data_IF_615205385494
#
_entry.id   IF_615205385494
#
_cell.length_a   1.000
_cell.length_b   1.000
_cell.length_c   1.000
_cell.angle_alpha   90.00
_cell.angle_beta   90.00
_cell.angle_gamma   90.00
#
_symmetry.space_group_name_H-M   'P 1'
#
loop_
_entity.id
_entity.type
_entity.pdbx_description
1 polymer ?
#
# COMPACT_ATOMS: atom_id res chain seq x y z
N UNK A 1 -4.58 1.89 -6.38
CA UNK A 1 -4.80 2.00 -4.94
C UNK A 1 -5.59 1.08 -4.88
N UNK A 2 -6.74 0.92 -5.05
CA UNK A 2 -7.39 -0.41 -4.43
C UNK A 2 -7.32 -1.64 -3.96
N UNK A 3 -6.60 -2.41 -5.37
CA UNK A 3 -5.31 -3.66 -5.28
C UNK A 3 -4.13 -3.25 -3.58
N UNK A 4 -3.40 -2.15 -4.22
CA UNK A 4 -2.64 -1.99 -2.89
C UNK A 4 -3.12 -1.88 -1.66
N UNK A 5 -4.09 -1.37 -1.26
CA UNK A 5 -4.86 -1.51 -0.13
C UNK A 5 -5.14 -2.70 0.60
N UNK A 6 -5.84 -3.41 -0.50
CA UNK A 6 -6.54 -5.00 -0.55
C UNK A 6 -5.85 -5.61 0.31
N UNK A 7 -4.66 -6.15 -0.82
CA UNK A 7 -3.89 -7.08 -0.60
C UNK A 7 -2.79 -6.94 0.43
N UNK A 8 -2.24 -5.13 0.64
CA UNK A 8 -1.70 -4.45 2.22
C UNK A 8 -2.42 -5.46 3.12
N UNK A 9 -4.02 -4.72 3.03
CA UNK A 9 -4.74 -5.46 4.50
C UNK A 9 -4.80 -6.83 4.87
N UNK A 10 -4.55 -7.74 3.75
CA UNK A 10 -4.73 -8.70 3.63
C UNK A 10 -3.13 -9.47 4.32
N UNK A 11 -2.17 -8.78 3.87
CA UNK A 11 -0.62 -9.15 4.34
C UNK A 11 -0.72 -8.88 5.81
N UNK A 12 -1.40 -7.67 6.50
CA UNK A 12 -1.21 -7.14 7.92
C UNK A 12 -2.21 -7.78 8.41
N UNK A 13 -3.41 -8.32 8.14
CA UNK A 13 -4.27 -9.11 8.99
C UNK A 13 -3.63 -10.26 9.49
N UNK A 14 -2.46 -11.00 9.09
CA UNK A 14 -1.77 -11.95 9.50
C UNK A 14 -0.88 -12.09 10.63
N UNK A 15 -0.59 -10.78 11.04
CA UNK A 15 -0.22 -10.22 12.73
C UNK A 15 -0.96 -10.38 13.36
N UNK A 16 -2.53 -10.63 13.27
CA UNK A 16 -3.22 -10.85 14.07
C UNK A 16 -3.19 -12.21 14.90
N UNK A 17 -3.03 -12.19 16.89
CA UNK A 17 -2.84 -13.36 16.98
C UNK A 17 -1.03 -13.53 17.44
N UNK A 18 -0.15 -12.95 17.09
CA UNK A 18 1.19 -13.52 16.96
C UNK A 18 2.09 -11.86 16.75
N UNK A 19 1.50 -10.85 16.93
CA UNK A 19 1.99 -9.53 16.90
C UNK A 19 2.92 -9.43 18.40
N UNK A 20 4.06 -8.67 18.29
CA UNK A 20 4.79 -8.60 19.76
C UNK A 20 4.31 -8.58 20.58
N UNK A 21 3.67 -7.49 20.77
CA UNK A 21 3.24 -7.33 22.13
C UNK A 21 0.81 -6.84 21.65
N UNK A 22 0.30 -7.31 22.87
CA UNK A 22 -1.49 -6.94 22.52
C UNK A 22 -1.43 -6.14 21.65
N UNK A 23 -0.77 -4.68 22.49
CA UNK A 23 -1.22 -3.41 21.75
C UNK A 23 -1.15 -3.10 20.23
N UNK A 24 -0.19 -4.02 19.74
CA UNK A 24 0.23 -4.21 18.14
C UNK A 24 -0.75 -4.88 17.27
N UNK A 25 -0.94 -6.19 18.01
CA UNK A 25 -2.15 -7.29 17.54
C UNK A 25 -3.51 -6.29 17.28
N UNK A 26 -3.83 -5.43 18.36
CA UNK A 26 -5.01 -4.62 17.68
C UNK A 26 -4.77 -3.53 16.96
N UNK A 27 -3.62 -2.96 17.40
CA UNK A 27 -3.41 -1.74 16.05
C UNK A 27 -3.20 -2.42 15.08
N UNK A 28 -2.63 -3.69 14.80
CA UNK A 28 -2.74 -3.90 12.75
C UNK A 28 -3.79 -4.65 12.72
N UNK A 29 -4.36 -5.36 13.70
CA UNK A 29 -5.82 -5.84 13.02
C UNK A 29 -6.58 -4.68 12.92
N UNK A 30 -6.61 -3.25 13.47
CA UNK A 30 -7.78 -2.25 12.91
C UNK A 30 -7.10 -1.61 11.55
N UNK A 31 -5.82 -1.44 11.37
CA UNK A 31 -4.85 -0.83 10.57
C UNK A 31 -5.64 -1.89 9.19
N UNK A 32 -5.60 -3.36 9.15
CA UNK A 32 -5.95 -4.09 8.14
C UNK A 32 -7.43 -4.02 8.07
N UNK A 33 -8.11 -3.72 8.86
CA UNK A 33 -9.87 -3.59 8.47
C UNK A 33 -10.09 -1.98 8.01
N UNK A 34 -9.12 -0.73 8.33
CA UNK A 34 -9.31 0.32 6.97
C UNK A 34 -8.99 0.03 5.97
N UNK A 35 -7.47 -0.60 5.77
CA UNK A 35 -7.06 -0.60 4.53
C UNK A 35 -7.82 -1.47 3.46
N UNK A 36 -8.79 -2.55 4.22
CA UNK A 36 -9.61 -3.33 3.59
C UNK A 36 -10.82 -2.78 3.22
N UNK A 37 -11.75 -1.59 4.05
CA UNK A 37 -12.31 -1.07 4.30
C UNK A 37 -11.88 0.29 3.00
N UNK A 38 -11.02 0.99 3.23
CA UNK A 38 -10.52 1.90 1.56
C UNK A 38 -10.50 1.07 0.40
N UNK A 39 -9.77 -0.19 0.28
CA UNK A 39 -10.27 -1.01 -0.84
C UNK A 39 -11.55 -0.99 -1.50
N UNK A 40 -12.45 -1.56 -0.50
CA UNK A 40 -13.98 -2.02 -0.64
C UNK A 40 -14.75 -0.49 -0.92
N UNK A 41 -14.23 0.69 -0.43
CA UNK A 41 -14.61 2.00 -0.84
C UNK A 41 -14.53 2.16 -2.77
N UNK A 42 -13.24 1.84 -3.01
CA UNK A 42 -12.51 2.35 -4.11
C UNK A 42 -12.79 1.27 -5.35
N UNK A 43 -12.93 0.16 -4.78
CA UNK A 43 -13.59 -0.91 -5.68
C UNK A 43 -15.22 -0.83 -6.32
N UNK A 44 -15.70 -0.08 -5.42
CA UNK A 44 -17.62 0.50 -5.36
C UNK A 44 -17.27 1.67 -6.50
N UNK A 45 -16.52 2.47 -6.23
CA UNK A 45 -16.27 3.82 -7.77
C UNK A 45 -15.94 2.76 -8.69
N UNK A 46 -14.87 2.20 -9.02
CA UNK A 46 -14.98 1.34 -9.66
C UNK A 46 -15.97 0.56 -10.51
N UNK A 47 -16.95 0.01 -9.78
CA UNK A 47 -18.12 -0.45 -10.32
C UNK A 47 -18.78 -0.28 -10.79
N UNK A 48 -19.20 1.43 -10.07
CA UNK A 48 -20.08 2.36 -10.58
C UNK A 48 -19.96 3.08 -11.94
N UNK A 49 -18.30 2.87 -12.43
CA UNK A 49 -17.62 2.79 -13.97
C UNK A 49 -17.61 2.28 -14.69
N UNK A 50 -17.43 1.20 -14.16
CA UNK A 50 -17.26 -0.28 -15.11
C UNK A 50 -18.92 -1.35 -15.52
N UNK A 51 -19.47 -0.76 -14.32
CA UNK A 51 -21.28 -1.70 -14.57
C UNK A 51 -20.88 -2.83 -13.73
N UNK A 52 -19.66 -3.14 -13.51
CA UNK A 52 -19.57 -4.66 -12.51
C UNK A 52 -19.63 -4.65 -11.04
N UNK A 53 -19.83 -5.99 -10.89
CA UNK A 53 -20.01 -5.97 -9.40
C UNK A 53 -18.89 -5.46 -8.24
N UNK A 54 -18.72 -4.70 -7.54
CA UNK A 54 -17.62 -4.68 -6.57
C UNK A 54 -16.86 -5.85 -6.08
N UNK A 55 -17.65 -7.07 -5.39
CA UNK A 55 -16.86 -7.93 -4.86
C UNK A 55 -16.39 -9.02 -5.71
N UNK A 56 -16.80 -8.97 -7.54
CA UNK A 56 -16.32 -9.48 -8.39
C UNK A 56 -15.11 -9.10 -8.56
N UNK A 57 -14.80 -7.46 -8.89
CA UNK A 57 -13.50 -6.47 -8.98
C UNK A 57 -12.54 -6.97 -7.74
N UNK A 58 -13.20 -7.29 -6.51
CA UNK A 58 -11.70 -7.42 -5.51
C UNK A 58 -11.60 -9.05 -5.53
N UNK A 59 -12.27 -10.33 -5.62
CA UNK A 59 -12.47 -11.55 -5.14
C UNK A 59 -12.20 -12.80 -6.85
N UNK A 60 -13.45 -12.01 -7.33
CA UNK A 60 -13.24 -12.74 -8.68
C UNK A 60 -12.77 -12.79 -10.21
N UNK A 61 -11.12 -11.79 -9.88
CA UNK A 61 -9.98 -11.64 -11.07
C UNK A 61 -8.86 -12.69 -10.49
N UNK A 62 -8.38 -13.47 -11.51
CA UNK A 62 -6.95 -14.23 -11.37
C UNK A 62 -6.21 -13.11 -10.97
N UNK A 63 -4.92 -13.96 -10.23
CA UNK A 63 -4.00 -13.17 -9.94
C UNK A 63 -3.53 -12.37 -10.45
N UNK A 64 -3.16 -12.35 -12.30
CA UNK A 64 -2.41 -11.86 -13.37
C UNK A 64 -3.36 -10.53 -13.14
N UNK A 65 -4.66 -10.50 -13.24
CA UNK A 65 -5.35 -9.17 -12.90
C UNK A 65 -5.27 -8.08 -12.10
N UNK A 66 -4.71 -8.67 -10.96
CA UNK A 66 -4.64 -7.64 -10.16
C UNK A 66 -3.42 -6.09 -10.37
N UNK A 67 -3.16 -5.60 -10.07
CA UNK A 67 -2.76 -4.14 -10.59
C UNK A 67 -2.07 -3.23 -9.23
N UNK A 68 -1.63 -4.15 -7.98
CA UNK A 68 -0.94 -3.64 -7.04
C UNK A 68 0.59 -3.44 -7.06
N UNK A 69 0.99 -2.39 -6.32
CA UNK A 69 2.43 -2.31 -6.76
C UNK A 69 3.40 -3.13 -6.13
N UNK A 70 4.21 -3.40 -6.87
CA UNK A 70 5.42 -4.82 -6.24
C UNK A 70 5.88 -4.73 -4.59
N UNK A 71 5.68 -3.55 -4.33
CA UNK A 71 5.93 -4.03 -2.62
C UNK A 71 5.29 -4.45 -2.17
N UNK A 72 3.86 -4.50 -2.56
CA UNK A 72 3.04 -5.75 -2.10
C UNK A 72 2.96 -7.56 -2.47
N UNK A 73 4.08 -7.97 -3.27
CA UNK A 73 4.20 -8.72 -3.73
C UNK A 73 4.88 -9.90 -2.56
N UNK A 74 5.76 -8.67 -1.34
CA UNK A 74 6.09 -9.42 -0.57
C UNK A 74 5.92 -9.91 0.73
N UNK A 75 5.61 -11.05 1.19
CA UNK A 75 5.16 -12.21 1.96
C UNK A 75 6.08 -11.50 3.47
N UNK A 76 4.64 -11.76 4.17
CA UNK A 76 5.10 -10.74 6.18
C UNK A 76 6.41 -12.08 6.03
N UNK A 77 7.49 -11.21 7.01
CA UNK A 77 8.58 -12.14 6.61
C UNK A 77 8.83 -11.92 9.07
N UNK A 78 9.26 -10.64 9.27
CA UNK A 78 9.61 -9.89 10.43
C UNK A 78 9.24 -8.75 10.78
N UNK A 79 8.43 -8.61 12.56
CA UNK A 79 8.01 -7.18 12.70
C UNK A 79 8.82 -6.01 11.87
N UNK A 80 9.89 -5.89 11.63
CA UNK A 80 11.34 -4.87 11.48
C UNK A 80 10.48 -4.48 9.48
N UNK A 81 10.30 -5.53 8.87
CA UNK A 81 9.70 -5.87 7.25
C UNK A 81 8.46 -5.37 7.19
N UNK A 82 8.06 -5.44 8.09
CA UNK A 82 6.52 -5.36 7.78
C UNK A 82 6.32 -4.02 8.46
N UNK A 83 7.36 -3.31 9.47
CA UNK A 83 6.87 -1.90 10.10
C UNK A 83 7.76 -0.94 8.38
N UNK A 84 8.92 -1.50 8.00
CA UNK A 84 9.44 -0.92 6.96
C UNK A 84 8.56 -1.26 5.51
N UNK A 85 8.01 -2.08 5.32
CA UNK A 85 7.14 -1.96 4.27
C UNK A 85 5.57 -0.86 4.50
N UNK A 86 4.91 -0.96 5.65
CA UNK A 86 4.22 -0.12 5.60
C UNK A 86 4.84 1.10 6.25
N UNK A 87 5.77 1.64 6.74
CA UNK A 87 6.55 2.82 6.57
C UNK A 87 6.52 3.63 5.08
N UNK A 88 7.07 2.59 4.33
CA UNK A 88 7.38 3.14 2.63
C UNK A 88 6.04 3.31 1.97
N UNK A 89 4.94 2.52 2.47
CA UNK A 89 3.53 3.05 1.56
C UNK A 89 2.46 4.23 2.47
N UNK A 90 3.11 4.09 3.65
CA UNK A 90 2.15 5.01 3.90
C UNK A 90 2.23 6.21 3.77
N UNK A 91 4.19 6.37 3.61
CA UNK A 91 4.61 8.06 2.69
C UNK A 91 4.07 8.34 1.43
N UNK A 92 3.77 7.11 0.85
CA UNK A 92 3.52 7.07 -0.60
C UNK A 92 1.52 7.34 -0.69
N UNK A 93 0.99 6.69 -0.14
CA UNK A 93 -0.34 7.11 0.01
C UNK A 93 -0.77 7.97 0.56
N UNK A 94 -0.27 9.21 1.46
CA UNK A 94 -0.15 10.13 1.99
C UNK A 94 -0.01 11.28 0.76
N UNK A 95 0.84 11.05 -0.04
CA UNK A 95 1.12 12.10 -0.87
C UNK A 95 0.14 11.54 -2.13
N UNK A 96 -0.41 10.83 -2.26
CA UNK A 96 -1.24 10.34 -3.39
C UNK A 96 -2.57 10.95 -2.77
N UNK A 97 -2.95 10.73 -1.64
CA UNK A 97 -4.26 11.12 -1.11
C UNK A 97 -3.94 12.39 -1.09
N UNK A 98 -3.19 12.86 -0.53
CA UNK A 98 -3.46 15.01 -0.57
C UNK A 98 -3.72 15.49 -1.92
N UNK A 99 -2.51 14.43 -3.29
CA UNK A 99 -3.18 14.99 -4.62
C UNK A 99 -4.38 14.69 -4.84
N UNK A 100 -5.01 13.70 -4.99
CA UNK A 100 -6.49 13.22 -4.79
C UNK A 100 -7.71 14.26 -4.35
N UNK A 101 -7.64 14.46 -3.16
CA UNK A 101 -8.12 15.60 -2.45
C UNK A 101 -8.30 16.97 -3.59
N UNK A 102 -7.42 16.62 -4.49
CA UNK A 102 -8.11 17.87 -5.70
C UNK A 102 -8.58 17.58 -7.13
N UNK A 103 -8.60 16.30 -7.22
CA UNK A 103 -9.36 15.88 -8.53
C UNK A 103 -10.35 16.32 -8.91
N UNK A 104 -10.58 16.39 -10.08
CA UNK A 104 -11.55 16.42 -10.40
C UNK A 104 -12.71 15.88 -11.04
N UNK A 105 -12.16 14.61 -10.27
CA UNK A 105 -13.54 13.54 -10.21
C UNK A 105 -13.70 13.83 -8.73
N UNK A 106 -15.09 14.05 -8.60
CA UNK A 106 -15.49 14.72 -7.07
C UNK A 106 -16.02 13.04 -6.08
N UNK A 107 -16.13 11.82 -6.56
CA UNK A 107 -16.35 11.33 -5.88
C UNK A 107 -14.93 10.38 -5.18
N UNK A 108 -13.73 10.48 -6.53
CA UNK A 108 -12.59 10.11 -5.66
C UNK A 108 -11.95 11.58 -5.11
N UNK A 109 -12.19 12.76 -4.97
CA UNK A 109 -11.92 13.45 -4.49
C UNK A 109 -12.55 13.47 -3.07
N UNK A 110 -13.65 13.04 -2.56
CA UNK A 110 -14.17 13.02 -1.22
C UNK A 110 -13.96 11.42 -0.33
N UNK A 111 -13.47 10.50 -1.38
CA UNK A 111 -13.10 9.29 -0.59
C UNK A 111 -11.81 9.86 -0.35
N UNK A 112 -10.62 10.47 -1.24
CA UNK A 112 -9.50 10.69 -0.85
C UNK A 112 -9.54 11.56 0.37
N UNK A 113 -10.65 12.73 0.24
CA UNK A 113 -10.24 13.04 1.74
C UNK A 113 -11.16 12.48 3.29
N UNK A 114 -11.78 11.30 2.93
CA UNK A 114 -12.12 10.71 4.26
C UNK A 114 -10.81 9.46 4.47
N UNK A 115 -10.72 8.96 3.80
CA UNK A 115 -9.38 7.99 3.56
C UNK A 115 -7.79 8.84 4.52
N UNK A 116 -7.44 9.91 3.98
CA UNK A 116 -6.59 10.95 4.83
C UNK A 116 -6.90 10.92 6.42
N UNK A 117 -7.78 11.28 6.88
CA UNK A 117 -8.42 10.85 8.03
C UNK A 117 -7.74 9.89 9.38
N UNK A 118 -8.00 8.83 8.70
CA UNK A 118 -7.84 7.41 8.75
C UNK A 118 -6.02 7.44 8.99
N UNK A 119 -5.47 7.58 7.83
CA UNK A 119 -3.98 7.72 7.53
C UNK A 119 -3.59 8.66 8.31
N UNK A 120 -3.73 9.55 8.76
CA UNK A 120 -2.69 10.25 9.98
C UNK A 120 -2.65 9.38 10.93
N UNK A 121 -3.58 8.37 11.28
CA UNK A 121 -3.25 7.81 12.40
C UNK A 121 -1.63 6.74 11.89
N UNK A 122 -2.02 5.89 10.76
CA UNK A 122 -1.26 4.84 9.98
C UNK A 122 -0.04 5.52 10.16
N UNK A 123 0.12 6.22 9.75
CA UNK A 123 1.67 7.53 9.56
C UNK A 123 2.16 7.86 10.72
N UNK A 124 1.49 8.29 11.62
CA UNK A 124 2.06 8.60 13.01
C UNK A 124 2.20 7.35 13.59
N UNK A 125 1.66 6.19 13.91
CA UNK A 125 1.93 4.46 14.25
C UNK A 125 3.20 4.10 13.89
N UNK A 126 3.35 4.34 12.42
CA UNK A 126 4.13 3.57 11.62
C UNK A 126 5.50 4.18 11.98
N UNK A 127 5.46 5.81 11.79
CA UNK A 127 6.88 6.46 11.66
C UNK A 127 7.26 6.68 13.26
N UNK A 128 6.42 5.99 14.52
CA UNK A 128 6.59 5.55 15.72
C UNK A 128 7.46 4.52 15.85
N UNK A 129 7.33 3.37 15.13
CA UNK A 129 7.57 2.13 15.10
C UNK A 129 9.12 2.19 14.53
N UNK A 130 9.15 3.00 13.27
CA UNK A 130 10.54 3.30 12.62
C UNK A 130 11.25 3.29 13.66
N UNK A 131 11.28 4.50 14.33
CA UNK A 131 11.98 5.01 15.48
C UNK A 131 12.11 4.41 16.10
N UNK A 132 10.99 3.75 17.32
CA UNK A 132 11.48 2.23 17.99
C UNK A 132 12.56 1.33 17.65
N UNK A 133 12.22 1.14 16.30
CA UNK A 133 13.64 -0.05 15.80
C UNK A 133 14.57 0.55 15.48
N UNK A 134 14.72 1.78 15.05
CA UNK A 134 15.96 2.20 14.72
C UNK A 134 16.68 2.78 16.10
N UNK A 135 16.28 3.06 17.26
CA UNK A 135 16.17 3.25 18.33
C UNK A 135 17.03 1.84 19.51
N UNK A 136 15.76 1.05 19.28
CA UNK A 136 15.81 -0.39 19.79
C UNK A 136 17.06 -1.06 20.03
N UNK A 137 18.09 -0.93 19.94
CA UNK A 137 19.70 -1.37 19.41
C UNK A 137 20.43 -2.26 18.57
N UNK A 138 20.90 -2.79 18.47
CA UNK A 138 21.97 -2.96 17.11
C UNK A 138 21.02 -4.07 16.22
N UNK A 139 20.45 -5.10 16.55
CA UNK A 139 19.90 -5.98 16.36
C UNK A 139 18.37 -5.53 15.53
N UNK A 140 17.47 -4.62 16.52
CA UNK A 140 16.42 -4.31 15.94
C UNK A 140 17.01 -2.88 14.46
N UNK A 141 18.20 -2.13 15.11
CA UNK A 141 18.56 -1.45 13.75
C UNK A 141 18.76 -2.21 12.49
N UNK A 142 19.59 -3.03 12.63
CA UNK A 142 19.90 -3.65 11.31
C UNK A 142 19.04 -4.56 10.73
N UNK A 143 18.06 -4.87 11.73
CA UNK A 143 16.83 -5.80 10.45
C UNK A 143 16.04 -4.55 9.94
N UNK A 144 15.63 -3.44 10.58
CA UNK A 144 14.90 -2.61 10.02
C UNK A 144 15.70 -1.86 8.64
N UNK A 145 17.03 -2.11 8.71
CA UNK A 145 17.98 -1.03 7.82
C UNK A 145 18.11 -2.07 6.30
N UNK A 146 17.87 -3.45 7.03
CA UNK A 146 17.96 -4.61 5.71
C UNK A 146 16.69 -4.84 5.14
N UNK A 147 15.12 -4.42 6.30
CA UNK A 147 14.97 -4.26 5.29
C UNK A 147 13.76 -2.96 4.31
N UNK A 148 14.45 -2.35 4.96
CA UNK A 148 13.96 -0.93 3.81
C UNK A 148 15.55 -0.98 2.66
N UNK A 149 16.27 -1.66 2.84
CA UNK A 149 17.80 -1.51 1.82
C UNK A 149 16.65 -2.76 0.78
N UNK A 150 15.92 -3.74 0.93
CA UNK A 150 15.69 -4.85 0.50
C UNK A 150 14.33 -4.41 -0.38
N UNK A 151 13.31 -3.66 0.31
CA UNK A 151 11.96 -3.16 -0.13
C UNK A 151 12.31 -2.00 -1.25
N UNK A 152 13.28 -1.30 -0.97
CA UNK A 152 13.17 0.29 -1.70
C UNK A 152 13.08 0.51 -3.25
N UNK A 153 13.63 -0.74 -3.96
CA UNK A 153 13.20 -1.08 -5.08
C UNK A 153 11.82 -0.71 -5.23
N UNK A 154 11.13 -2.08 -4.87
CA UNK A 154 10.24 -2.21 -5.14
C UNK A 154 8.85 -0.93 -4.91
N UNK A 155 8.97 -0.40 -3.37
CA UNK A 155 8.15 1.05 -3.27
C UNK A 155 8.16 2.04 -3.51
N UNK A 156 9.34 2.18 -5.10
CA UNK A 156 8.63 3.49 -5.93
C UNK A 156 8.06 2.37 -7.14
N UNK A 157 7.60 1.09 -7.01
CA UNK A 157 6.28 0.69 -8.02
C UNK A 157 5.17 1.13 -7.50
N UNK A 158 5.07 1.77 -6.69
CA UNK A 158 3.63 2.56 -6.22
C UNK A 158 3.26 3.69 -7.16
N UNK A 159 4.35 4.07 -7.84
CA UNK A 159 4.16 5.39 -8.43
C UNK A 159 4.49 4.90 -10.48
N UNK A 160 4.72 3.37 -10.52
CA UNK A 160 4.98 2.67 -11.63
C UNK A 160 4.34 3.58 -12.86
N UNK A 161 4.56 3.98 -14.05
CA UNK A 161 3.73 4.76 -15.06
C UNK A 161 2.34 4.10 -15.12
N UNK A 162 1.22 4.76 -15.51
CA UNK A 162 0.11 4.49 -15.68
C UNK A 162 -0.19 4.59 -17.32
N UNK A 163 -0.58 3.41 -18.19
CA UNK A 163 -1.34 3.65 -19.11
C UNK A 163 -2.40 4.93 -19.69
N UNK A 164 -2.25 6.15 -20.00
CA UNK A 164 -2.79 7.17 -20.20
C UNK A 164 -3.06 8.19 -19.23
N UNK A 165 -1.77 8.18 -18.42
CA UNK A 165 -1.47 8.82 -17.57
C UNK A 165 -1.49 10.43 -17.63
N UNK A 166 -1.16 10.70 -19.06
CA UNK A 166 -1.07 11.98 -19.82
C UNK A 166 -2.47 12.70 -19.56
N UNK A 167 -3.41 12.22 -19.88
CA UNK A 167 -4.86 12.05 -19.85
C UNK A 167 -5.79 12.41 -18.69
N UNK A 168 -5.56 12.01 -17.94
CA UNK A 168 -5.69 11.82 -16.41
C UNK A 168 -5.04 13.17 -15.89
N UNK A 169 -4.26 13.42 -15.91
CA UNK A 169 -3.58 14.18 -15.68
C UNK A 169 -4.42 15.96 -16.51
N UNK A 170 -4.18 15.60 -17.48
CA UNK A 170 -4.67 16.86 -18.08
C UNK A 170 -6.61 17.00 -17.72
N UNK A 171 -7.01 16.14 -17.65
CA UNK A 171 -8.68 16.27 -17.20
C UNK A 171 -8.42 16.44 -16.22
N UNK A 172 -7.10 16.62 -15.04
CA UNK A 172 -7.23 16.83 -13.87
C UNK A 172 -7.72 16.05 -12.65
N UNK A 173 -7.94 14.99 -13.78
CA UNK A 173 -8.98 13.20 -12.35
C UNK A 173 -7.21 13.04 -11.81
N UNK A 174 -5.98 12.89 -12.09
CA UNK A 174 -4.94 13.16 -11.21
C UNK A 174 -4.60 14.45 -10.97
N UNK A 175 -4.21 14.99 -10.35
CA UNK A 175 -3.85 17.14 -10.28
C UNK A 175 -2.52 16.74 -10.33
N UNK A 176 -1.67 15.65 -9.85
CA UNK A 176 -0.43 15.59 -10.49
C UNK A 176 -0.05 14.58 -11.05
N UNK A 177 1.59 14.71 -11.82
CA UNK A 177 1.73 13.13 -12.40
C UNK A 177 2.64 12.64 -11.17
N UNK A 178 2.62 10.82 -11.19
CA UNK A 178 3.17 9.54 -10.51
C UNK A 178 4.76 10.55 -10.87
N UNK A 179 5.16 11.25 -11.38
CA UNK A 179 7.01 11.49 -11.46
C UNK A 179 7.01 12.08 -9.82
N UNK A 180 5.85 13.35 -10.22
CA UNK A 180 6.23 14.49 -9.40
C UNK A 180 5.25 14.06 -7.26
N UNK A 181 4.52 13.29 -7.56
CA UNK A 181 4.38 12.19 -6.23
C UNK A 181 5.78 12.03 -5.41
N UNK A 182 6.02 10.87 -6.90
CA UNK A 182 7.60 10.12 -6.21
C UNK A 182 8.73 11.22 -5.95
N UNK A 183 8.93 12.43 -6.61
CA UNK A 183 9.37 13.02 -6.16
C UNK A 183 9.49 14.07 -4.55
N UNK A 184 8.14 13.52 -4.25
CA UNK A 184 7.26 14.61 -2.83
C UNK A 184 7.63 13.57 -2.01
N UNK A 185 7.06 11.90 -2.40
CA UNK A 185 7.41 10.85 -1.38
C UNK A 185 8.76 10.97 -1.06
N UNK A 186 9.94 10.38 -1.65
CA UNK A 186 11.19 10.65 -1.85
C UNK A 186 11.65 11.91 -1.07
N UNK A 187 11.32 12.92 -0.76
CA UNK A 187 12.08 13.88 0.08
C UNK A 187 11.42 13.49 1.13
N UNK A 188 10.26 13.18 1.78
CA UNK A 188 9.61 12.96 2.98
C UNK A 188 10.36 12.03 3.64
N UNK A 189 10.04 10.71 2.84
CA UNK A 189 10.95 9.47 3.35
C UNK A 189 12.04 10.36 3.31
N UNK A 190 13.21 10.16 2.74
CA UNK A 190 14.66 10.51 2.89
C UNK A 190 14.47 11.67 4.08
N UNK A 191 13.46 12.63 4.82
CA UNK A 191 13.69 13.50 5.90
C UNK A 191 13.69 12.21 7.11
N UNK A 192 12.60 11.26 6.75
CA UNK A 192 12.09 10.60 8.02
C UNK A 192 13.55 9.84 8.39
N UNK A 193 13.93 8.97 7.41
CA UNK A 193 15.00 7.90 7.61
C UNK A 193 16.16 8.70 7.95
N UNK A 194 16.30 9.39 7.80
CA UNK A 194 17.74 10.49 8.21
C UNK A 194 17.31 11.02 9.88
N UNK A 195 16.27 11.36 9.95
CA UNK A 195 16.08 11.56 11.58
C UNK A 195 16.06 10.91 12.41
N UNK A 196 16.27 9.53 12.20
CA UNK A 196 16.43 8.33 13.01
C UNK A 196 17.76 7.41 12.83
N UNK A 197 18.59 8.48 11.79
CA UNK A 197 20.21 7.96 11.58
C UNK A 197 20.12 6.80 10.67
N UNK A 198 18.93 6.66 9.46
CA UNK A 198 18.90 5.21 8.58
C UNK A 198 19.67 5.89 7.29
N UNK A 199 20.75 5.32 6.69
CA UNK A 199 21.37 5.60 5.09
C UNK A 199 19.73 5.76 4.21
N UNK A 200 19.74 6.24 3.28
CA UNK A 200 18.86 6.56 2.18
C UNK A 200 19.36 5.45 1.13
N UNK A 201 18.55 4.81 0.86
CA UNK A 201 19.15 3.58 -0.31
C UNK A 201 19.24 4.47 -1.69
N UNK A 202 20.15 4.37 -2.52
CA UNK A 202 20.02 4.53 -3.63
C UNK A 202 19.04 4.42 -4.88
N UNK A 203 18.61 5.47 -5.27
CA UNK A 203 17.63 5.48 -6.22
C UNK A 203 17.87 5.84 -7.64
N UNK A 204 17.73 4.69 -8.05
CA UNK A 204 18.13 4.21 -9.67
C UNK A 204 16.61 4.52 -10.36
N UNK A 205 17.12 5.51 -11.51
CA UNK A 205 16.28 5.63 -12.68
C UNK A 205 14.79 6.32 -11.94
N UNK A 206 13.44 5.85 -13.28
CA UNK A 206 12.34 6.01 -12.82
C UNK A 206 11.76 4.07 -12.23
N UNK A 207 10.65 4.62 -11.62
CA UNK A 207 10.16 2.94 -11.62
C UNK A 207 10.00 2.10 -12.62
N UNK A 208 9.93 1.07 -12.53
CA UNK A 208 9.68 -0.22 -13.64
C UNK A 208 8.61 -0.11 -14.17
N UNK A 209 8.60 -0.52 -15.25
CA UNK A 209 7.43 -0.37 -16.34
C UNK A 209 6.48 -1.24 -15.76
N UNK A 210 6.62 -2.60 -15.55
CA UNK A 210 5.65 -3.70 -14.93
C UNK A 210 6.07 -3.79 -13.57
N UNK A 211 6.36 -2.96 -12.45
CA UNK A 211 6.06 -2.55 -11.18
C UNK A 211 4.43 -2.63 -10.60
N UNK A 212 3.77 -2.61 -11.58
CA UNK A 212 2.36 -2.84 -11.35
C UNK A 212 2.02 -3.96 -11.96
N UNK A 213 2.54 -4.86 -12.13
CA UNK A 213 1.68 -5.91 -13.25
C UNK A 213 2.69 -7.11 -12.86
N UNK A 214 4.17 -7.43 -12.45
CA UNK A 214 4.98 -8.51 -11.68
C UNK A 214 4.46 -9.12 -10.75
N UNK A 215 4.10 -10.15 -10.83
CA UNK A 215 3.15 -11.40 -9.71
C UNK A 215 4.43 -11.99 -9.29
N UNK A 216 4.13 -12.33 -8.12
CA UNK A 216 5.22 -13.58 -7.18
C UNK A 216 4.56 -14.69 -6.42
N UNK A 217 4.82 -16.07 -6.37
CA UNK A 217 4.48 -17.19 -6.03
C UNK A 217 4.05 -17.04 -4.57
N UNK A 218 4.47 -15.70 -3.52
CA UNK A 218 4.15 -15.12 -2.24
C UNK A 218 2.85 -14.76 -2.75
N UNK A 219 2.73 -14.18 -3.82
CA UNK A 219 0.96 -13.21 -3.70
C UNK A 219 0.25 -14.08 -4.47
N UNK A 220 0.41 -15.17 -5.02
CA UNK A 220 0.04 -15.99 -5.83
C UNK A 220 -1.00 -17.26 -4.30
N UNK A 221 0.24 -17.18 -3.00
CA UNK A 221 -0.36 -18.00 -2.36
C UNK A 221 -1.74 -16.67 -1.91
N UNK A 222 -1.15 -15.74 -0.98
CA UNK A 222 -2.30 -15.12 -0.90
C UNK A 222 -3.45 -14.80 -1.42
N UNK A 223 -3.41 -14.55 -2.75
CA UNK A 223 -4.30 -14.81 -3.29
C UNK A 223 -5.77 -15.78 -3.41
N UNK A 224 -5.05 -17.15 -3.06
CA UNK A 224 -5.56 -18.44 -2.82
C UNK A 224 -6.50 -18.21 -1.36
N UNK A 225 -5.78 -17.94 -0.60
CA UNK A 225 -6.43 -17.80 0.77
C UNK A 225 -7.59 -16.71 0.92
N UNK A 226 -7.51 -15.47 0.30
CA UNK A 226 -8.72 -14.89 0.50
C UNK A 226 -9.64 -15.23 -0.62
N UNK A 227 -9.32 -15.44 -1.76
CA UNK A 227 -10.09 -16.04 -2.65
C UNK A 227 -10.47 -17.84 -2.36
N UNK A 228 -10.25 -18.21 -1.68
CA UNK A 228 -10.37 -19.60 -0.85
C UNK A 228 -12.58 -19.31 -0.48
N UNK A 229 -12.88 -19.23 0.46
CA UNK A 229 -14.24 -19.30 0.58
C UNK A 229 -15.48 -18.63 -0.75
N UNK A 230 -14.51 -16.99 -1.52
CA UNK A 230 -15.86 -16.89 -2.41
C UNK A 230 -15.51 -17.70 -3.55
N UNK A 231 -14.20 -18.52 -3.95
CA UNK A 231 -14.11 -19.75 -5.18
C UNK A 231 -14.35 -20.79 -4.80
N UNK A 232 -15.50 -21.58 -3.80
CA UNK A 232 -15.97 -22.45 -3.01
C UNK A 232 -16.83 -22.80 -3.45
N UNK A 233 -18.38 -22.12 -3.96
CA UNK A 233 -18.97 -21.54 -4.38
C UNK A 233 -19.70 -20.16 -5.02
N UNK A 234 -19.46 -20.26 -6.80
CA UNK A 234 -19.40 -19.74 -7.58
C UNK A 234 -20.63 -19.06 -7.56
N UNK A 235 -21.94 -19.28 -6.67
CA UNK A 235 -23.68 -18.69 -7.11
C UNK A 235 -23.62 -18.16 -5.89
N UNK A 236 -23.06 -18.12 -4.66
CA UNK A 236 -23.10 -17.86 -3.27
C UNK A 236 -22.81 -16.39 -3.05
N UNK A 237 -24.11 -15.68 -2.57
CA UNK A 237 -24.14 -14.51 -2.24
C UNK A 237 -24.12 -14.44 -0.55
N UNK A 238 -23.24 -13.53 -0.36
CA UNK A 238 -22.62 -13.30 0.86
C UNK A 238 -23.28 -12.13 1.15
#
# INVERSE_FOLDING_TARGET
>A
MADDEFVLGFWDSEWTGIAPILEEDVAMSSVSQDEIGHAKALYELLAGLTGDDADKIAFGRPAEAYRHAALMNHARTDWAFSIARRFLYEHADAVRLESLAASSYEPLADLAVKMRREETYHLLHFDLWLRRLAEGGEESHSRLRGAIEALWPDAQAVFAPLAGEARLVAARILPESLEALRARWLERVTERLQAVGLAVPPTAGSPEADGRTRRTDEFAWLHGEFTMVSGSEADATW
#
